data_IF_166515259081
#
_entry.id   IF_166515259081
#
_cell.length_a   1.000
_cell.length_b   1.000
_cell.length_c   1.000
_cell.angle_alpha   90.00
_cell.angle_beta   90.00
_cell.angle_gamma   90.00
#
_symmetry.space_group_name_H-M   'P 1'
#
loop_
_entity.id
_entity.type
_entity.pdbx_description
1 polymer ?
#
# COMPACT_ATOMS: atom_id res chain seq x y z
N UNK A 1 -48.94 4.69 -3.86
CA UNK A 1 -48.76 5.27 -4.87
C UNK A 1 -47.34 6.07 -4.82
N UNK A 2 -46.39 4.82 -5.38
CA UNK A 2 -44.89 5.10 -5.31
C UNK A 2 -44.29 6.38 -5.79
N UNK A 3 -43.19 6.82 -6.02
CA UNK A 3 -42.53 6.33 -7.27
C UNK A 3 -41.34 6.04 -6.80
N UNK A 4 -40.61 5.48 -7.50
CA UNK A 4 -39.49 4.54 -8.19
C UNK A 4 -38.37 5.94 -8.19
N UNK A 5 -37.33 6.00 -7.58
CA UNK A 5 -36.09 6.59 -8.27
C UNK A 5 -34.85 5.97 -7.86
N UNK A 6 -34.72 5.20 -9.65
CA UNK A 6 -33.73 4.17 -10.40
C UNK A 6 -32.65 5.33 -10.46
N UNK A 7 -31.34 5.61 -9.45
CA UNK A 7 -30.01 6.11 -10.09
C UNK A 7 -29.79 4.66 -10.49
N UNK A 8 -28.70 4.95 -11.50
CA UNK A 8 -28.03 4.10 -11.86
C UNK A 8 -26.67 4.87 -12.00
N UNK A 9 -25.76 4.10 -10.85
CA UNK A 9 -24.50 4.31 -10.72
C UNK A 9 -23.53 3.94 -11.58
N UNK A 10 -23.37 5.22 -13.00
CA UNK A 10 -22.64 5.04 -14.51
C UNK A 10 -21.11 4.55 -13.61
N UNK A 11 -20.79 3.36 -14.34
CA UNK A 11 -19.43 3.05 -13.82
C UNK A 11 -18.42 3.30 -15.20
N UNK A 12 -17.69 4.47 -14.74
CA UNK A 12 -16.24 5.28 -15.63
C UNK A 12 -15.80 3.86 -15.73
N UNK A 13 -15.59 3.55 -16.80
CA UNK A 13 -14.65 2.90 -17.31
C UNK A 13 -13.37 3.28 -17.76
N UNK A 14 -12.60 3.61 -17.14
CA UNK A 14 -11.26 3.74 -17.34
C UNK A 14 -10.63 3.38 -18.64
N UNK A 15 -10.03 3.17 -19.90
CA UNK A 15 -9.13 2.99 -20.91
C UNK A 15 -8.05 2.24 -20.26
N UNK A 16 -7.72 1.28 -20.52
CA UNK A 16 -6.41 0.64 -20.00
C UNK A 16 -5.38 0.94 -21.44
N UNK A 17 -4.66 2.25 -20.92
CA UNK A 17 -3.70 2.80 -21.64
C UNK A 17 -2.16 0.99 -21.65
N UNK A 18 -1.97 0.85 -22.10
CA UNK A 18 -0.92 -0.06 -22.49
C UNK A 18 0.46 0.66 -23.02
N UNK A 19 0.60 1.09 -22.07
CA UNK A 19 2.78 1.29 -22.53
C UNK A 19 3.84 0.70 -22.61
N UNK A 20 3.65 0.21 -24.24
CA UNK A 20 4.78 -0.29 -24.40
C UNK A 20 6.19 0.19 -23.74
N UNK A 21 6.90 -0.39 -23.16
CA UNK A 21 8.03 -0.73 -22.84
C UNK A 21 9.05 -0.35 -23.99
N UNK A 22 9.97 0.37 -24.64
CA UNK A 22 10.93 0.68 -24.85
C UNK A 22 12.62 0.18 -24.37
N UNK A 23 12.87 -1.00 -24.24
CA UNK A 23 13.77 -1.27 -24.28
C UNK A 23 15.03 -0.98 -25.06
N UNK A 24 15.85 0.15 -24.66
CA UNK A 24 16.60 0.67 -24.81
C UNK A 24 17.96 -0.22 -25.04
N UNK A 25 18.43 -0.69 -26.47
CA UNK A 25 19.26 -1.89 -26.74
C UNK A 25 20.48 -0.86 -26.82
N UNK A 26 21.92 -0.70 -26.15
CA UNK A 26 22.66 -0.53 -26.28
C UNK A 26 23.57 -0.75 -27.79
N UNK A 27 23.39 0.33 -28.56
CA UNK A 27 23.83 -0.04 -29.90
C UNK A 27 25.64 0.35 -30.09
N UNK A 28 26.32 -1.09 -29.89
CA UNK A 28 27.86 -0.78 -30.06
C UNK A 28 27.96 -1.84 -31.26
N UNK A 29 27.73 -1.25 -32.24
CA UNK A 29 27.65 -2.48 -33.52
C UNK A 29 28.70 -1.32 -34.67
N UNK A 30 29.85 -2.18 -34.76
CA UNK A 30 30.88 -1.73 -35.78
C UNK A 30 30.34 -1.83 -37.46
N UNK A 31 30.28 -0.19 -37.40
CA UNK A 31 30.33 -0.09 -38.93
C UNK A 31 31.12 -1.36 -39.83
N UNK A 32 30.44 -1.64 -40.44
CA UNK A 32 31.13 -2.45 -41.70
C UNK A 32 30.66 -1.75 -43.08
N UNK A 33 31.15 -1.43 -43.86
CA UNK A 33 30.92 -0.52 -45.05
C UNK A 33 29.55 -2.16 -45.87
N UNK A 34 28.50 -1.53 -45.78
CA UNK A 34 27.73 -1.82 -47.19
C UNK A 34 26.86 -0.43 -47.75
N UNK A 35 27.85 -0.13 -48.54
CA UNK A 35 27.20 1.26 -49.75
C UNK A 35 27.42 0.93 -50.75
N UNK A 36 26.34 0.04 -51.56
CA UNK A 36 26.60 -0.34 -52.46
C UNK A 36 24.87 -0.60 -53.04
N UNK A 37 23.88 -0.09 -53.35
CA UNK A 37 22.72 -0.18 -53.85
C UNK A 37 21.08 0.58 -53.61
N UNK A 38 21.36 1.51 -52.31
CA UNK A 38 20.03 2.12 -51.73
C UNK A 38 20.29 3.36 -52.01
N UNK A 39 18.59 3.36 -52.96
CA UNK A 39 18.25 4.92 -53.90
C UNK A 39 18.89 6.02 -52.76
N UNK A 40 19.35 6.86 -53.15
CA UNK A 40 19.09 8.39 -51.82
C UNK A 40 17.73 8.89 -51.96
N UNK A 41 16.86 8.96 -52.05
CA UNK A 41 15.64 8.82 -51.77
C UNK A 41 15.53 8.29 -50.02
N UNK A 42 16.36 6.69 -49.72
CA UNK A 42 16.48 6.43 -48.35
C UNK A 42 17.21 6.49 -47.33
N UNK A 43 17.85 7.54 -47.88
CA UNK A 43 19.18 8.16 -47.17
C UNK A 43 19.12 9.65 -46.29
N UNK A 44 17.55 10.08 -45.63
CA UNK A 44 16.82 11.05 -45.51
C UNK A 44 16.11 11.13 -43.50
N UNK A 45 16.92 9.89 -42.98
CA UNK A 45 15.89 10.03 -41.54
C UNK A 45 17.05 10.83 -40.78
N UNK A 46 17.94 10.63 -40.54
CA UNK A 46 18.77 11.24 -39.26
C UNK A 46 18.10 12.99 -38.93
N UNK A 47 18.39 13.23 -40.16
CA UNK A 47 18.05 15.13 -39.82
C UNK A 47 16.43 15.64 -39.34
N UNK A 48 16.11 14.57 -40.09
CA UNK A 48 14.58 15.12 -39.48
C UNK A 48 13.77 14.64 -38.18
N UNK A 49 14.54 13.25 -38.00
CA UNK A 49 14.31 13.08 -36.41
C UNK A 49 15.11 13.94 -35.31
N UNK A 50 16.24 14.15 -35.54
CA UNK A 50 16.47 15.68 -34.72
C UNK A 50 15.96 16.65 -34.80
N UNK A 51 14.77 17.37 -36.26
CA UNK A 51 14.19 18.18 -35.93
C UNK A 51 13.00 18.35 -35.23
N UNK A 52 12.18 17.84 -35.12
CA UNK A 52 10.98 16.80 -34.53
C UNK A 52 11.35 16.99 -33.07
N UNK A 53 12.19 16.24 -32.46
CA UNK A 53 12.61 16.04 -31.19
C UNK A 53 13.21 17.33 -30.77
N UNK A 54 13.69 18.32 -31.31
CA UNK A 54 13.33 19.94 -31.21
C UNK A 54 12.43 21.07 -30.84
N UNK A 55 11.22 20.49 -31.93
CA UNK A 55 9.74 21.32 -31.84
C UNK A 55 9.07 20.55 -30.47
N UNK A 56 8.99 19.53 -29.66
CA UNK A 56 8.01 18.87 -28.83
C UNK A 56 8.70 20.35 -27.25
N UNK A 57 7.27 20.65 -26.76
CA UNK A 57 7.60 21.40 -25.72
C UNK A 57 8.58 20.23 -24.92
N UNK A 58 9.21 21.23 -23.82
CA UNK A 58 9.94 19.83 -23.16
C UNK A 58 8.78 19.55 -21.39
N UNK A 59 8.65 18.34 -21.18
CA UNK A 59 7.83 17.36 -21.05
C UNK A 59 7.95 18.75 -19.46
N UNK A 60 6.58 18.61 -19.04
CA UNK A 60 6.53 19.93 -18.02
C UNK A 60 6.98 19.43 -16.67
N UNK A 61 7.16 17.32 -16.38
CA UNK A 61 7.29 16.79 -15.22
C UNK A 61 8.26 15.87 -16.13
N UNK A 62 9.35 14.93 -14.68
CA UNK A 62 9.88 13.77 -15.09
C UNK A 62 8.97 13.15 -14.97
N UNK A 63 8.43 12.09 -15.91
CA UNK A 63 7.81 10.49 -15.71
C UNK A 63 7.79 10.05 -14.65
N UNK A 64 8.65 10.30 -13.86
CA UNK A 64 9.11 9.76 -12.73
C UNK A 64 7.88 10.29 -11.53
N UNK A 65 7.94 11.55 -11.73
CA UNK A 65 6.43 12.23 -10.88
C UNK A 65 5.39 11.79 -11.18
N UNK A 66 5.09 11.18 -12.17
CA UNK A 66 4.15 10.70 -12.56
C UNK A 66 3.20 9.37 -11.89
N UNK A 67 4.68 8.88 -11.53
CA UNK A 67 4.29 7.02 -10.93
C UNK A 67 3.89 7.05 -9.83
N UNK A 68 2.95 6.39 -9.25
CA UNK A 68 2.71 6.41 -7.95
C UNK A 68 4.31 5.76 -7.17
N UNK A 69 4.07 6.14 -6.21
CA UNK A 69 5.81 5.97 -5.04
C UNK A 69 5.34 4.45 -5.04
N UNK A 70 6.89 3.51 -5.14
CA UNK A 70 6.52 2.59 -5.02
C UNK A 70 6.01 1.92 -3.82
N UNK A 71 5.15 0.95 -3.73
CA UNK A 71 4.32 0.42 -2.68
C UNK A 71 5.79 -0.25 -1.57
N UNK A 72 5.89 0.24 -0.42
CA UNK A 72 7.02 -0.46 0.41
C UNK A 72 7.16 -2.07 0.56
N UNK A 73 8.06 -3.06 0.47
CA UNK A 73 7.72 -4.34 0.73
C UNK A 73 8.50 -4.36 2.13
N UNK A 74 7.38 -4.93 2.99
CA UNK A 74 7.50 -5.56 4.15
C UNK A 74 8.14 -6.85 4.85
N UNK A 75 9.45 -7.39 5.56
CA UNK A 75 9.59 -8.69 6.07
C UNK A 75 8.32 -9.02 6.97
N UNK A 76 7.86 -10.34 6.20
CA UNK A 76 7.29 -11.30 7.08
C UNK A 76 7.78 -11.64 8.84
N UNK A 77 7.78 -10.71 9.68
CA UNK A 77 8.13 -11.21 10.97
C UNK A 77 7.42 -9.88 11.66
N UNK A 78 8.10 -10.08 12.58
CA UNK A 78 7.56 -8.62 14.00
C UNK A 78 7.92 -7.46 13.74
N UNK A 79 8.94 -7.20 13.58
CA UNK A 79 9.17 -6.19 12.96
C UNK A 79 8.21 -5.26 11.25
N UNK A 80 8.32 -6.38 10.84
CA UNK A 80 8.34 -5.79 9.40
C UNK A 80 6.54 -5.90 9.50
N UNK A 81 5.84 -6.35 10.12
CA UNK A 81 4.50 -6.13 10.89
C UNK A 81 3.73 -5.10 11.43
N UNK A 82 4.93 -4.92 12.37
CA UNK A 82 4.59 -3.14 13.08
C UNK A 82 5.28 -1.84 12.02
N UNK A 83 6.12 -2.41 11.15
CA UNK A 83 6.64 -1.23 10.14
C UNK A 83 5.45 -1.07 8.65
N UNK A 84 4.97 -2.31 8.12
CA UNK A 84 3.47 -2.07 7.94
C UNK A 84 2.48 -1.89 8.20
N UNK A 85 2.35 -1.84 9.47
CA UNK A 85 1.10 -1.44 10.26
C UNK A 85 1.20 0.16 10.37
N UNK A 86 2.74 0.87 10.71
CA UNK A 86 2.84 2.32 10.84
C UNK A 86 2.68 2.71 9.66
N UNK A 87 3.14 2.50 8.40
CA UNK A 87 2.62 2.71 6.77
C UNK A 87 1.31 2.87 6.80
N UNK A 88 0.42 1.97 6.92
CA UNK A 88 -1.08 1.82 6.78
C UNK A 88 -1.46 3.23 7.77
N UNK A 89 -0.85 3.71 9.34
CA UNK A 89 -1.71 4.23 10.27
C UNK A 89 -1.41 5.75 9.51
N UNK A 90 0.05 5.88 9.36
CA UNK A 90 0.27 7.14 8.70
C UNK A 90 -0.41 7.67 7.32
N UNK A 91 -0.83 6.48 6.65
CA UNK A 91 -1.82 6.88 5.22
C UNK A 91 -3.33 7.17 5.83
N UNK A 92 -3.48 6.53 7.12
CA UNK A 92 -5.05 6.85 8.30
C UNK A 92 -4.54 8.12 8.65
N UNK A 93 -3.43 8.61 9.17
CA UNK A 93 -3.62 9.66 10.49
C UNK A 93 -3.96 9.42 11.64
N UNK A 94 -3.54 7.85 11.81
CA UNK A 94 -3.32 7.40 12.70
C UNK A 94 -2.16 7.24 13.85
N UNK A 95 -2.33 8.02 15.28
CA UNK A 95 -0.52 8.59 15.75
C UNK A 95 -0.52 6.56 16.17
N UNK A 96 0.69 6.28 16.14
CA UNK A 96 1.26 5.15 16.73
C UNK A 96 3.06 5.11 16.48
N UNK A 97 3.71 5.33 17.63
CA UNK A 97 5.24 5.11 17.91
C UNK A 97 5.19 3.22 17.38
N UNK A 98 6.39 3.59 17.25
CA UNK A 98 6.88 1.72 16.96
C UNK A 98 7.50 1.04 18.35
N UNK A 99 8.02 1.83 19.18
CA UNK A 99 8.52 1.69 20.62
C UNK A 99 6.87 0.99 21.24
N UNK A 100 5.90 1.94 21.33
CA UNK A 100 4.61 1.57 22.29
C UNK A 100 3.72 0.76 21.20
N UNK A 101 3.63 0.53 20.20
CA UNK A 101 3.06 -0.92 19.44
C UNK A 101 4.06 -1.95 19.58
N UNK A 102 5.76 -1.94 20.00
CA UNK A 102 5.88 -3.23 20.09
C UNK A 102 6.11 -3.57 22.06
N UNK A 103 6.37 -2.20 22.52
CA UNK A 103 5.43 -2.96 23.79
C UNK A 103 4.54 -3.47 24.32
N UNK A 104 3.48 -2.55 23.32
CA UNK A 104 1.94 -3.64 24.07
C UNK A 104 2.09 -4.92 23.26
N UNK A 105 2.53 -5.07 21.90
CA UNK A 105 2.36 -6.61 21.68
C UNK A 105 3.22 -7.64 22.61
N UNK A 106 4.31 -6.94 22.91
CA UNK A 106 5.04 -7.85 24.10
C UNK A 106 4.48 -8.25 24.84
N UNK A 107 3.49 -7.59 25.87
CA UNK A 107 2.90 -7.29 26.96
C UNK A 107 1.94 -8.26 26.79
N UNK A 108 0.92 -7.82 25.87
CA UNK A 108 -0.30 -8.77 25.24
C UNK A 108 -0.22 -10.31 24.87
N UNK A 109 0.51 -10.84 24.08
CA UNK A 109 1.00 -11.86 23.14
C UNK A 109 2.58 -12.19 23.48
N UNK A 110 3.31 -12.00 23.86
CA UNK A 110 4.99 -12.04 23.36
C UNK A 110 5.36 -12.19 22.22
N UNK A 111 4.18 -11.30 21.32
CA UNK A 111 4.93 -11.26 19.73
C UNK A 111 4.00 -12.62 19.28
N UNK A 112 2.95 -13.01 19.92
CA UNK A 112 2.31 -14.33 19.08
C UNK A 112 1.29 -14.11 18.38
N UNK A 113 1.22 -14.01 16.59
CA UNK A 113 0.14 -13.46 16.27
C UNK A 113 -1.11 -14.21 16.03
N UNK A 114 -1.16 -15.37 16.17
CA UNK A 114 -2.18 -16.61 16.80
C UNK A 114 -2.58 -16.43 18.41
N UNK A 115 -2.15 -15.87 19.01
CA UNK A 115 -2.53 -15.84 20.56
C UNK A 115 -4.24 -15.78 20.69
N UNK A 116 -4.82 -16.35 21.70
CA UNK A 116 -5.90 -16.23 21.80
C UNK A 116 -6.16 -16.44 23.18
N UNK A 117 -6.82 -15.62 24.15
CA UNK A 117 -7.53 -15.54 25.23
C UNK A 117 -8.93 -16.28 25.42
N UNK A 118 -8.77 -17.61 26.16
CA UNK A 118 -9.86 -18.13 26.66
C UNK A 118 -10.24 -18.21 28.02
N UNK A 119 -9.35 -17.39 29.01
CA UNK A 119 -9.40 -17.25 30.59
C UNK A 119 -10.28 -15.96 31.01
N UNK A 120 -10.60 -15.35 29.66
CA UNK A 120 -10.95 -13.67 30.91
C UNK A 120 -12.62 -13.60 30.61
N UNK A 121 -13.35 -12.96 30.97
CA UNK A 121 -14.87 -12.33 30.87
C UNK A 121 -14.93 -12.25 29.80
N UNK A 122 -14.28 -12.14 28.49
CA UNK A 122 -14.52 -11.73 27.09
C UNK A 122 -14.82 -13.10 26.84
N UNK A 123 -13.70 -13.97 26.76
CA UNK A 123 -13.65 -15.55 26.46
C UNK A 123 -15.01 -16.24 27.21
N UNK A 124 -15.65 -16.01 28.51
CA UNK A 124 -16.56 -16.26 29.45
C UNK A 124 -17.95 -15.71 28.40
N UNK A 125 -17.92 -14.80 27.59
CA UNK A 125 -18.87 -13.86 27.14
C UNK A 125 -19.23 -14.34 25.42
N UNK A 126 -17.83 -15.21 24.92
CA UNK A 126 -18.21 -15.89 23.86
C UNK A 126 -17.39 -15.01 22.56
N UNK A 127 -16.55 -14.04 23.24
CA UNK A 127 -15.70 -13.35 22.52
C UNK A 127 -13.67 -12.68 22.98
N UNK A 128 -13.20 -13.85 22.60
CA UNK A 128 -12.26 -13.79 23.50
C UNK A 128 -11.19 -12.85 22.12
N UNK A 129 -10.49 -12.39 23.51
CA UNK A 129 -9.25 -11.86 22.78
C UNK A 129 -8.52 -12.47 21.75
N UNK A 130 -7.94 -11.95 21.00
CA UNK A 130 -7.29 -11.92 19.40
C UNK A 130 -5.97 -11.35 18.87
N UNK A 131 -4.79 -12.26 18.59
CA UNK A 131 -3.70 -11.72 18.16
C UNK A 131 -2.77 -10.83 18.87
N UNK A 132 -2.14 -10.34 18.04
CA UNK A 132 -1.13 -9.74 18.41
C UNK A 132 -1.26 -8.77 19.71
N UNK A 133 -2.58 -7.94 19.32
CA UNK A 133 -2.84 -6.80 20.33
C UNK A 133 -4.08 -7.11 21.13
N UNK A 134 -4.04 -8.49 20.84
CA UNK A 134 -5.43 -8.92 21.85
C UNK A 134 -6.49 -8.36 22.51
N UNK A 135 -6.81 -8.33 20.97
CA UNK A 135 -8.16 -7.43 20.51
C UNK A 135 -9.53 -8.42 20.08
N UNK A 136 -11.19 -7.86 20.86
CA UNK A 136 -12.13 -8.90 20.63
C UNK A 136 -13.10 -8.70 19.35
N UNK A 137 -13.22 -9.48 18.66
CA UNK A 137 -14.29 -9.33 17.39
C UNK A 137 -14.96 -8.18 17.24
N UNK A 138 -15.96 -7.84 18.43
CA UNK A 138 -16.55 -6.58 18.27
C UNK A 138 -15.64 -4.98 18.09
N UNK A 139 -14.48 -5.11 18.98
CA UNK A 139 -13.78 -3.99 18.83
C UNK A 139 -12.85 -3.89 17.60
N UNK A 140 -12.51 -4.85 16.77
CA UNK A 140 -11.80 -5.41 15.47
C UNK A 140 -12.55 -4.75 14.08
N UNK A 141 -14.33 -5.02 14.47
CA UNK A 141 -14.88 -4.69 13.41
C UNK A 141 -14.88 -2.81 13.37
N UNK A 142 -15.17 -2.66 15.03
CA UNK A 142 -15.74 -0.91 14.76
C UNK A 142 -14.46 -0.20 14.82
N UNK A 143 -13.17 -0.76 14.96
CA UNK A 143 -11.91 0.15 14.42
C UNK A 143 -11.13 -0.87 13.31
N UNK A 144 -11.62 -1.14 12.21
CA UNK A 144 -11.00 -1.99 11.65
C UNK A 144 -10.17 -0.56 10.73
N UNK A 145 -9.06 -1.14 10.12
CA UNK A 145 -8.19 0.61 9.11
C UNK A 145 -8.95 -0.19 7.41
N UNK A 146 -9.00 0.91 6.63
CA UNK A 146 -9.40 0.31 5.34
C UNK A 146 -7.84 0.00 4.94
N UNK A 147 -7.74 -0.75 3.62
CA UNK A 147 -6.52 -0.95 3.02
C UNK A 147 -6.09 -2.45 3.90
N UNK A 148 -6.76 -2.91 5.03
CA UNK A 148 -6.01 -4.20 5.62
C UNK A 148 -6.90 -5.37 5.33
N UNK A 149 -6.26 -6.24 5.65
CA UNK A 149 -7.52 -7.52 6.19
C UNK A 149 -8.37 -7.55 6.95
N UNK A 150 -9.19 -8.19 6.31
CA UNK A 150 -10.65 -8.73 7.39
C UNK A 150 -10.54 -9.91 8.62
N UNK A 151 -9.33 -10.77 8.37
CA UNK A 151 -8.67 -11.63 9.53
C UNK A 151 -8.22 -10.76 10.57
N UNK A 152 -9.20 -11.67 11.76
CA UNK A 152 -8.66 -10.56 12.83
C UNK A 152 -7.06 -11.02 13.81
N UNK A 153 -6.77 -12.07 12.93
CA UNK A 153 -5.39 -12.92 12.98
C UNK A 153 -4.37 -12.12 12.00
N UNK A 154 -4.53 -11.58 10.71
CA UNK A 154 -3.61 -10.92 10.31
C UNK A 154 -3.16 -9.48 11.38
N UNK A 155 -1.66 -10.13 11.05
CA UNK A 155 -0.79 -8.64 12.10
C UNK A 155 -0.80 -7.55 11.91
N UNK A 156 -0.88 -6.93 10.62
CA UNK A 156 -1.11 -5.83 10.46
C UNK A 156 -2.40 -5.17 10.35
N UNK A 157 -3.60 -6.10 10.23
CA UNK A 157 -5.01 -5.56 10.40
C UNK A 157 -5.03 -5.70 12.21
N UNK A 158 -4.29 -6.65 12.53
CA UNK A 158 -4.70 -6.50 14.46
C UNK A 158 -3.83 -5.59 15.06
N UNK A 159 -3.04 -5.06 14.55
CA UNK A 159 -2.42 -4.09 14.73
C UNK A 159 -2.72 -2.79 14.96
N UNK A 160 -3.13 -2.59 13.25
CA UNK A 160 -3.87 -1.30 12.76
C UNK A 160 -5.44 -0.75 13.96
N UNK A 161 -6.00 -2.24 13.82
CA UNK A 161 -7.16 -1.98 14.59
C UNK A 161 -7.20 -1.66 16.03
N UNK A 162 -6.10 -2.06 16.65
CA UNK A 162 -5.83 -1.76 18.07
C UNK A 162 -5.10 -0.17 18.17
N UNK A 163 -4.53 0.25 17.33
CA UNK A 163 -4.01 1.50 17.25
C UNK A 163 -5.16 2.56 17.29
N UNK A 164 -6.10 2.16 16.45
CA UNK A 164 -7.07 3.15 15.53
C UNK A 164 -8.41 3.33 16.89
N UNK A 165 -8.27 2.12 17.88
CA UNK A 165 -9.39 2.12 19.17
C UNK A 165 -8.65 2.77 20.22
N UNK A 166 -7.10 3.01 20.22
CA UNK A 166 -6.35 3.52 21.03
C UNK A 166 -6.40 5.21 20.69
N UNK A 167 -6.57 5.48 19.40
CA UNK A 167 -6.00 6.73 19.35
C UNK A 167 -8.02 7.51 19.89
N UNK A 168 -8.98 7.03 19.45
CA UNK A 168 -9.86 7.35 19.75
C UNK A 168 -10.46 6.98 21.20
N UNK A 169 -9.63 6.18 21.78
CA UNK A 169 -10.06 6.34 23.44
C UNK A 169 -9.02 6.88 24.20
N UNK A 170 -8.04 6.75 23.56
CA UNK A 170 -6.53 7.23 24.84
C UNK A 170 -5.72 8.40 23.73
N UNK A 171 -5.91 8.60 22.91
CA UNK A 171 -5.24 10.28 22.16
C UNK A 171 -4.15 9.20 21.20
N UNK A 172 -3.76 8.15 21.54
CA UNK A 172 -2.78 7.31 20.97
C UNK A 172 -2.17 6.19 21.79
N UNK A 173 -1.95 4.96 20.69
CA UNK A 173 -1.38 3.26 21.67
C UNK A 173 -0.21 4.38 22.19
N UNK A 174 0.73 5.46 22.00
CA UNK A 174 1.61 5.58 22.73
C UNK A 174 1.55 5.90 24.63
N UNK A 175 0.23 6.11 24.60
CA UNK A 175 -0.59 6.11 26.26
C UNK A 175 -1.00 5.13 26.63
N UNK A 176 -0.78 3.98 25.67
CA UNK A 176 -1.37 3.20 27.14
C UNK A 176 0.11 1.64 27.44
N UNK A 177 -0.09 2.11 28.81
CA UNK A 177 1.01 1.67 29.41
C UNK A 177 0.63 0.54 30.49
N UNK A 178 -0.77 0.17 29.87
CA UNK A 178 -1.10 -1.03 30.94
C UNK A 178 -1.81 -1.83 30.07
N UNK A 179 -2.79 -3.25 30.28
CA UNK A 179 -3.19 -4.09 30.04
C UNK A 179 -4.85 -3.11 29.44
N UNK A 180 -4.99 -3.34 28.54
CA UNK A 180 -6.49 -2.48 28.15
C UNK A 180 -7.58 -2.82 29.14
#
# INVERSE_FOLDING_TARGET
MLPKDNTMHLRKLFPLVIAAAAIAIPAQAHASSFTAGVPAQLQQPATQLQQWEQGLPPLPQPLSQLLPAPTPVFANNLDGWIRNAQFVLNQNHIPGSYGAIHRNIMRESGGNPRAINLYDSNAARGIPSKGLMQVIDPTFRAYHVDGTSWDIYDPVANITAACNYAAHRYGTIDNVNSAY
#
